data_IF_597590615420
#
_entry.id   IF_597590615420
#
_cell.length_a   1.000
_cell.length_b   1.000
_cell.length_c   1.000
_cell.angle_alpha   90.00
_cell.angle_beta   90.00
_cell.angle_gamma   90.00
#
_symmetry.space_group_name_H-M   'P 1'
#
loop_
_entity.id
_entity.type
_entity.pdbx_description
1 polymer ?
#
# COMPACT_ATOMS: atom_id res chain seq x y z
N UNK A 1 -11.22 -3.17 0.99
CA UNK A 1 -10.42 -2.46 1.63
C UNK A 1 -9.34 -3.89 1.50
N UNK A 2 -8.06 -3.54 1.09
CA UNK A 2 -6.68 -4.43 0.88
C UNK A 2 -6.76 -6.03 0.82
N UNK A 3 -7.70 -6.58 0.29
CA UNK A 3 -8.60 -7.97 0.54
C UNK A 3 -7.34 -8.32 -0.73
N UNK A 4 -7.00 -7.70 -1.73
CA UNK A 4 -6.37 -8.32 -3.09
C UNK A 4 -4.74 -7.39 -2.86
N UNK A 5 -3.82 -7.27 -1.70
CA UNK A 5 -3.24 -6.77 -1.27
C UNK A 5 -2.92 -7.76 0.31
N UNK A 6 -3.55 -8.63 0.72
CA UNK A 6 -3.71 -9.44 1.61
C UNK A 6 -2.17 -10.17 1.68
N UNK A 7 -0.74 -10.47 2.27
CA UNK A 7 -0.05 -11.32 1.88
C UNK A 7 0.25 -12.05 3.33
N UNK A 8 -0.76 -12.14 4.28
CA UNK A 8 -0.97 -12.05 5.62
C UNK A 8 0.24 -11.55 6.40
N UNK A 9 0.75 -10.62 6.21
CA UNK A 9 1.69 -10.15 7.07
C UNK A 9 2.07 -8.63 6.87
N UNK A 10 1.41 -7.92 5.77
CA UNK A 10 0.91 -6.61 6.39
C UNK A 10 -0.41 -6.10 6.57
N UNK A 11 -0.84 -6.97 7.38
CA UNK A 11 -2.66 -5.95 7.76
C UNK A 11 -2.12 -5.22 8.99
N UNK A 12 -1.03 -5.63 9.85
CA UNK A 12 -0.78 -4.55 11.56
C UNK A 12 -0.53 -3.02 10.19
N UNK A 13 0.21 -3.20 9.31
CA UNK A 13 1.23 -2.04 8.36
C UNK A 13 0.03 -1.21 7.83
N UNK A 14 -0.99 -1.67 7.15
CA UNK A 14 -2.01 -1.30 6.23
C UNK A 14 -3.00 -0.15 7.39
N UNK A 15 -3.38 -0.94 8.76
CA UNK A 15 -4.49 -0.32 9.86
C UNK A 15 -3.17 0.67 10.32
N UNK A 16 -1.94 0.89 10.56
CA UNK A 16 -1.60 2.37 10.93
C UNK A 16 -1.25 3.40 9.63
N UNK A 17 -1.32 2.37 8.23
CA UNK A 17 -0.81 3.75 7.63
C UNK A 17 -2.64 4.17 7.37
N UNK A 18 -3.35 3.34 7.41
CA UNK A 18 -4.88 3.73 7.49
C UNK A 18 -5.31 4.88 8.77
N UNK A 19 -4.44 5.29 10.03
CA UNK A 19 -5.17 5.77 10.96
C UNK A 19 -4.21 7.14 10.85
N UNK A 20 -2.92 6.89 10.50
CA UNK A 20 -1.87 8.07 10.07
C UNK A 20 -2.08 8.56 9.05
N UNK A 21 -2.16 8.36 8.02
CA UNK A 21 -2.17 8.95 6.78
C UNK A 21 -3.03 9.70 6.08
N UNK A 22 -3.34 10.89 5.37
CA UNK A 22 -4.36 11.48 4.85
C UNK A 22 -5.06 10.27 3.79
N UNK A 23 -6.70 10.26 4.11
CA UNK A 23 -7.13 9.45 3.37
C UNK A 23 -7.33 9.80 1.84
N UNK A 24 -6.96 10.67 1.25
CA UNK A 24 -7.16 11.28 -0.22
C UNK A 24 -6.05 10.65 -0.80
N UNK A 25 -4.51 10.89 0.13
CA UNK A 25 -3.76 10.29 -0.09
C UNK A 25 -3.31 8.70 -0.27
N UNK A 26 -4.06 8.35 0.50
CA UNK A 26 -4.41 6.65 0.35
C UNK A 26 -5.15 6.17 -0.91
N UNK A 27 -5.99 6.97 -0.81
CA UNK A 27 -7.14 6.35 -2.15
C UNK A 27 -6.14 6.64 -3.41
N UNK A 28 -5.43 7.85 -3.52
CA UNK A 28 -4.57 8.31 -4.68
C UNK A 28 -3.48 6.84 -4.52
N UNK A 29 -2.76 6.30 -3.76
CA UNK A 29 -1.42 5.23 -3.75
C UNK A 29 -2.61 4.30 -4.27
N UNK A 30 -3.78 3.54 -3.68
CA UNK A 30 -4.31 2.68 -3.70
C UNK A 30 -4.48 2.54 -5.45
N UNK A 31 -5.33 3.27 -6.38
CA UNK A 31 -5.37 4.01 -7.38
C UNK A 31 -4.11 3.65 -8.54
N UNK A 32 -2.55 4.09 -7.49
CA UNK A 32 -1.65 4.34 -8.04
C UNK A 32 -0.82 2.54 -8.42
N UNK A 33 -0.93 2.53 -6.93
CA UNK A 33 -0.53 0.73 -6.92
C UNK A 33 -1.12 -0.31 -8.16
N UNK A 34 -2.60 0.16 -8.13
CA UNK A 34 -3.39 -0.89 -9.13
C UNK A 34 -2.97 -0.69 -10.52
N UNK A 35 -2.88 0.84 -11.24
CA UNK A 35 -1.97 0.75 -12.41
C UNK A 35 -0.63 0.24 -12.22
N UNK A 36 0.30 0.18 -11.44
CA UNK A 36 1.53 -0.29 -11.65
C UNK A 36 1.28 -1.91 -11.86
N UNK A 37 0.64 -2.69 -10.77
CA UNK A 37 0.15 -3.97 -10.57
C UNK A 37 -0.39 -4.27 -12.33
N UNK A 38 -1.06 -3.67 -13.11
CA UNK A 38 -1.40 -4.01 -14.47
C UNK A 38 -0.13 -3.60 -15.36
N UNK A 39 0.36 -2.64 -15.02
CA UNK A 39 1.57 -2.01 -16.04
C UNK A 39 2.74 -3.31 -15.98
N UNK A 40 2.66 -3.94 -14.70
CA UNK A 40 4.10 -5.26 -14.15
C UNK A 40 3.31 -6.01 -14.22
N UNK A 41 2.03 -6.28 -15.09
CA UNK A 41 1.61 -7.64 -15.28
C UNK A 41 1.62 -8.84 -14.23
N UNK A 42 1.45 -8.35 -12.87
CA UNK A 42 0.95 -9.36 -11.82
C UNK A 42 0.18 -9.92 -11.71
N UNK A 43 0.59 -11.15 -11.39
CA UNK A 43 -0.23 -12.54 -11.52
C UNK A 43 -1.72 -12.20 -10.33
N UNK A 44 -2.87 -12.58 -11.03
CA UNK A 44 -4.19 -12.09 -9.92
C UNK A 44 -3.84 -12.92 -8.40
N UNK A 45 -2.96 -13.95 -8.54
CA UNK A 45 -2.77 -14.60 -7.10
C UNK A 45 -1.68 -14.27 -6.24
N UNK A 46 -0.84 -13.27 -6.39
CA UNK A 46 0.30 -13.09 -6.18
C UNK A 46 0.15 -12.00 -5.27
N UNK A 47 -0.26 -11.96 -4.25
CA UNK A 47 -0.64 -11.16 -3.32
C UNK A 47 0.50 -10.15 -2.56
N UNK A 48 1.82 -11.15 -2.42
CA UNK A 48 3.05 -10.82 -2.43
C UNK A 48 3.37 -9.59 -2.85
N UNK A 49 3.76 -9.72 -4.52
CA UNK A 49 4.07 -8.93 -5.55
C UNK A 49 3.37 -8.36 -5.12
N UNK A 50 1.73 -7.79 -4.98
CA UNK A 50 0.67 -6.81 -4.99
C UNK A 50 0.99 -5.64 -3.71
N UNK A 51 1.54 -6.42 -2.36
CA UNK A 51 1.33 -6.00 -0.94
C UNK A 51 2.67 -5.13 -1.12
N UNK A 52 3.64 -5.55 -1.98
CA UNK A 52 5.15 -5.00 -1.75
C UNK A 52 4.81 -3.45 -2.76
N UNK A 53 4.16 -3.94 -3.82
CA UNK A 53 3.82 -2.49 -4.35
C UNK A 53 2.87 -1.45 -3.98
N UNK A 54 2.00 -1.84 -3.14
CA UNK A 54 1.16 -1.15 -2.46
C UNK A 54 1.87 -0.42 -1.33
N UNK A 55 2.57 -0.78 -0.54
CA UNK A 55 3.69 -0.58 0.18
C UNK A 55 4.88 0.38 0.08
N UNK A 56 5.00 0.35 -0.82
CA UNK A 56 5.77 1.42 -1.22
C UNK A 56 5.14 2.28 -1.97
N UNK A 57 4.39 2.71 -2.11
CA UNK A 57 3.27 3.78 -2.28
C UNK A 57 2.72 4.16 -0.98
N UNK A 58 2.55 3.60 0.13
CA UNK A 58 2.15 4.21 1.25
C UNK A 58 3.89 4.81 1.82
N UNK A 59 4.55 4.16 1.95
CA UNK A 59 6.02 4.56 2.60
C UNK A 59 6.60 5.71 1.99
N UNK A 60 6.23 6.17 0.39
CA UNK A 60 6.27 7.65 -0.22
C UNK A 60 5.26 8.34 0.29
N UNK A 61 4.38 8.01 0.70
CA UNK A 61 2.88 8.81 0.72
C UNK A 61 3.24 9.76 2.24
N UNK A 62 3.99 8.20 3.53
CA UNK A 62 4.35 8.73 4.71
C UNK A 62 5.26 9.57 4.95
N UNK A 63 6.45 9.51 4.03
CA UNK A 63 7.53 10.35 3.66
C UNK A 63 7.51 11.50 3.57
N UNK A 64 6.22 11.68 2.45
CA UNK A 64 5.68 13.10 2.06
C UNK A 64 5.03 13.81 3.25
N UNK A 65 4.27 13.15 4.24
CA UNK A 65 3.70 13.56 5.30
C UNK A 65 4.47 13.87 6.53
N UNK A 66 5.43 13.60 6.61
CA UNK A 66 6.49 13.38 7.65
C UNK A 66 6.36 12.54 8.74
N UNK A 67 6.01 11.10 8.30
CA UNK A 67 5.33 9.79 9.20
C UNK A 67 6.35 8.88 8.46
N UNK A 68 7.07 8.07 9.44
CA UNK A 68 8.02 7.50 8.99
C UNK A 68 7.29 5.55 8.78
N UNK A 69 7.98 4.70 8.53
CA UNK A 69 7.73 3.26 8.20
C UNK A 69 7.70 2.99 9.33
N UNK A 70 8.50 3.40 10.48
CA UNK A 70 8.49 2.73 11.74
C UNK A 70 6.96 2.61 12.76
N UNK A 71 6.22 4.15 12.30
CA UNK A 71 5.00 4.49 12.84
C UNK A 71 4.07 3.62 12.37
N UNK A 72 4.43 2.93 10.74
CA UNK A 72 3.22 2.11 10.66
C UNK A 72 3.33 0.41 10.65
#
# INVERSE_FOLDING_TARGET
MIGEFDDGRSKSYYCRAAALLDPAGIENALKAAGRKIKADHVPPNDAKAKAKILRAFLDALASKQGVTSEDM
#
